data_IF_484866793160
#
_entry.id   IF_484866793160
#
_cell.length_a   1.000
_cell.length_b   1.000
_cell.length_c   1.000
_cell.angle_alpha   90.00
_cell.angle_beta   90.00
_cell.angle_gamma   90.00
#
_symmetry.space_group_name_H-M   'P 1'
#
loop_
_entity.id
_entity.type
_entity.pdbx_description
1 polymer ?
#
# COMPACT_ATOMS: atom_id res chain seq x y z
N UNK A 1 -20.96 -17.92 13.02
CA UNK A 1 -20.88 -18.11 11.30
C UNK A 1 -20.83 -16.42 11.00
N UNK A 2 -19.75 -15.66 10.28
CA UNK A 2 -19.60 -14.80 10.20
C UNK A 2 -20.41 -13.96 9.58
N UNK A 3 -21.34 -12.61 9.27
CA UNK A 3 -22.60 -11.98 8.74
C UNK A 3 -21.64 -12.27 7.63
N UNK A 4 -22.55 -11.91 6.40
CA UNK A 4 -21.68 -12.22 5.09
C UNK A 4 -21.71 -9.98 5.06
N UNK A 5 -20.68 -10.10 4.66
CA UNK A 5 -20.49 -8.55 4.70
C UNK A 5 -20.69 -7.86 3.15
N UNK A 6 -21.86 -6.83 3.08
CA UNK A 6 -21.85 -6.03 2.41
C UNK A 6 -20.92 -5.64 1.44
N UNK A 7 -21.12 -5.73 -0.03
CA UNK A 7 -19.78 -5.03 -0.43
C UNK A 7 -20.18 -3.35 -0.65
N UNK A 8 -18.98 -2.73 -0.39
CA UNK A 8 -19.11 -1.18 0.07
C UNK A 8 -19.47 -0.46 -1.44
N UNK A 9 -19.72 0.84 -1.37
CA UNK A 9 -20.23 1.53 -2.44
C UNK A 9 -18.82 1.95 -2.44
N UNK A 10 -19.02 2.03 -4.17
CA UNK A 10 -17.98 2.87 -5.18
C UNK A 10 -18.12 4.09 -5.49
N UNK A 11 -16.71 4.93 -5.63
CA UNK A 11 -15.27 4.16 -5.61
C UNK A 11 -15.04 3.89 -3.62
N UNK A 12 -13.90 3.06 -3.77
CA UNK A 12 -13.85 2.94 -2.20
C UNK A 12 -12.40 2.35 -2.66
N UNK A 13 -11.85 3.07 -1.45
CA UNK A 13 -9.91 2.91 -1.24
C UNK A 13 -9.99 2.98 -0.14
N UNK A 14 -8.83 1.61 0.21
CA UNK A 14 -8.18 0.60 1.16
C UNK A 14 -6.82 1.31 1.35
N UNK A 15 -6.21 2.32 2.88
CA UNK A 15 -5.32 2.74 2.65
C UNK A 15 -4.80 2.29 4.11
N UNK A 16 -3.47 1.97 5.11
CA UNK A 16 -3.01 1.71 6.08
C UNK A 16 -2.53 3.60 6.61
N UNK A 17 -3.38 2.92 7.69
CA UNK A 17 -3.81 4.39 8.28
C UNK A 17 -2.42 5.02 9.10
N UNK A 18 -1.79 3.90 10.25
CA UNK A 18 -0.75 3.89 10.77
C UNK A 18 0.49 4.01 10.12
N UNK A 19 0.67 3.17 9.53
CA UNK A 19 2.19 3.00 8.35
C UNK A 19 2.33 4.06 7.56
N UNK A 20 1.60 4.87 7.03
CA UNK A 20 1.44 6.04 6.36
C UNK A 20 1.93 7.16 6.91
N UNK A 21 1.03 7.05 8.24
CA UNK A 21 1.81 8.44 9.02
C UNK A 21 2.96 7.99 9.76
N UNK A 22 3.44 7.02 9.95
CA UNK A 22 4.62 6.60 10.50
C UNK A 22 6.09 6.50 9.49
N UNK A 23 5.32 6.43 8.24
CA UNK A 23 6.62 6.35 7.17
C UNK A 23 6.76 7.94 6.77
N UNK A 24 5.77 8.91 6.76
CA UNK A 24 6.08 10.12 6.55
C UNK A 24 6.43 10.84 7.33
N UNK A 25 6.36 10.94 9.18
CA UNK A 25 6.55 11.30 9.78
C UNK A 25 8.49 10.81 10.04
N UNK A 26 8.83 9.57 9.92
CA UNK A 26 10.13 9.53 9.69
C UNK A 26 11.08 9.90 8.63
N UNK A 27 10.32 10.60 7.15
CA UNK A 27 10.76 10.64 5.96
C UNK A 27 10.68 12.48 6.57
N UNK A 28 10.04 13.04 7.28
CA UNK A 28 10.66 14.03 7.71
C UNK A 28 11.42 14.62 8.78
N UNK A 29 11.64 13.81 9.33
CA UNK A 29 12.72 13.43 10.24
C UNK A 29 13.97 13.30 10.11
N UNK A 30 13.95 12.25 9.14
CA UNK A 30 15.26 11.56 8.30
C UNK A 30 16.08 13.25 7.49
N UNK A 31 15.05 13.69 7.14
CA UNK A 31 15.36 14.74 5.61
C UNK A 31 15.79 16.24 7.01
N UNK A 32 14.86 16.43 7.66
CA UNK A 32 15.40 17.53 8.49
C UNK A 32 16.92 17.43 9.70
N UNK A 33 16.83 15.65 9.63
CA UNK A 33 18.02 15.57 10.36
C UNK A 33 19.43 15.37 9.87
N UNK A 34 19.45 15.34 8.18
CA UNK A 34 20.07 15.31 7.42
C UNK A 34 20.52 17.13 6.99
N UNK A 35 19.73 17.59 6.64
CA UNK A 35 19.81 18.56 6.57
C UNK A 35 20.68 19.95 8.25
N UNK A 36 20.30 19.44 9.58
CA UNK A 36 20.73 20.03 10.45
C UNK A 36 22.06 19.40 9.96
N UNK A 37 22.24 18.11 10.03
CA UNK A 37 24.12 17.35 10.07
C UNK A 37 24.55 18.41 9.28
N UNK A 38 23.82 18.30 8.04
CA UNK A 38 24.98 18.51 7.07
C UNK A 38 25.36 20.65 7.37
N UNK A 39 24.59 21.42 8.06
CA UNK A 39 24.70 22.39 8.27
C UNK A 39 25.97 22.77 9.55
N UNK A 40 25.36 21.63 10.29
CA UNK A 40 26.68 21.85 11.85
C UNK A 40 27.50 20.83 11.76
N UNK A 41 28.00 19.65 10.86
CA UNK A 41 28.91 19.52 11.10
C UNK A 41 30.29 19.70 10.73
N UNK A 42 31.52 19.56 11.56
CA UNK A 42 32.84 20.16 11.63
C UNK A 42 33.65 20.00 10.65
N UNK A 43 34.85 20.33 10.58
CA UNK A 43 35.74 20.38 9.39
C UNK A 43 36.24 18.62 10.13
N UNK A 44 37.20 17.80 9.22
CA UNK A 44 37.64 18.38 7.81
C UNK A 44 36.59 17.63 6.64
N UNK A 45 34.91 17.94 7.42
CA UNK A 45 34.16 17.67 6.30
C UNK A 45 33.78 18.78 4.91
N UNK A 46 33.92 18.51 4.09
CA UNK A 46 34.02 19.17 2.69
C UNK A 46 32.35 19.82 2.25
N UNK A 47 32.02 20.51 1.35
CA UNK A 47 30.67 20.77 0.46
C UNK A 47 30.58 19.63 0.15
N UNK A 48 30.89 18.79 -0.39
CA UNK A 48 30.33 17.38 -1.02
C UNK A 48 29.87 16.29 0.06
N UNK A 49 30.85 16.14 0.90
CA UNK A 49 29.79 15.23 1.99
C UNK A 49 28.99 16.02 2.77
N UNK A 50 28.63 17.21 2.31
CA UNK A 50 27.02 18.12 2.93
C UNK A 50 26.30 17.87 2.32
N UNK A 51 26.51 17.76 1.05
CA UNK A 51 25.65 17.61 -0.29
C UNK A 51 25.19 15.68 -0.30
N UNK A 52 26.43 15.03 -0.01
CA UNK A 52 26.03 13.64 0.16
C UNK A 52 24.89 12.85 1.37
N UNK A 53 25.17 13.96 2.91
CA UNK A 53 24.59 13.59 3.33
C UNK A 53 22.50 14.35 3.02
N UNK A 54 22.80 15.26 2.81
CA UNK A 54 21.12 15.38 2.15
C UNK A 54 20.68 14.80 1.13
N UNK A 55 21.45 14.56 0.66
CA UNK A 55 21.42 13.36 -0.61
C UNK A 55 20.67 11.95 -0.46
N UNK A 56 21.50 11.17 0.53
CA UNK A 56 20.95 10.52 0.96
C UNK A 56 20.18 10.32 2.07
N UNK A 57 19.93 11.42 2.95
CA UNK A 57 18.78 11.45 3.45
C UNK A 57 17.34 11.32 2.66
N UNK A 58 17.51 12.28 1.16
CA UNK A 58 16.34 12.62 0.33
C UNK A 58 16.22 10.84 -0.48
N UNK A 59 17.18 10.44 -0.21
CA UNK A 59 17.23 8.35 -0.75
C UNK A 59 16.27 7.96 -0.19
N UNK A 60 16.66 7.94 1.22
CA UNK A 60 15.73 7.23 2.08
C UNK A 60 14.38 7.97 2.43
N UNK A 61 14.13 8.98 2.34
CA UNK A 61 12.88 9.38 1.98
C UNK A 61 11.93 9.21 1.12
N UNK A 62 12.66 9.40 -0.16
CA UNK A 62 11.89 9.06 -1.62
C UNK A 62 11.46 7.50 -0.81
N UNK A 63 12.05 6.36 -0.49
CA UNK A 63 11.95 5.23 -0.12
C UNK A 63 11.03 4.83 1.17
N UNK A 64 10.91 5.86 1.98
CA UNK A 64 9.68 5.81 3.15
C UNK A 64 8.07 6.54 2.34
N UNK A 65 8.75 7.33 1.19
CA UNK A 65 7.27 7.85 0.49
C UNK A 65 6.73 6.69 -0.27
N UNK A 66 7.40 5.66 -0.93
CA UNK A 66 7.13 4.62 -1.49
C UNK A 66 6.17 3.87 -0.99
N UNK A 67 6.75 3.58 0.34
CA UNK A 67 6.00 2.61 1.28
C UNK A 67 4.86 3.22 1.82
N UNK A 68 4.51 4.57 1.96
CA UNK A 68 3.89 5.46 2.31
C UNK A 68 2.42 5.57 1.91
N UNK A 69 2.80 5.27 0.13
CA UNK A 69 1.77 5.77 -1.17
C UNK A 69 0.91 4.75 -1.03
N UNK A 70 1.27 3.26 -0.42
CA UNK A 70 0.47 1.70 -1.06
C UNK A 70 -1.06 2.17 -0.39
N UNK A 71 -1.84 1.26 -1.37
CA UNK A 71 -3.55 1.79 -1.26
C UNK A 71 -4.11 0.73 -2.66
N UNK A 72 -4.96 0.00 -2.20
CA UNK A 72 -5.85 -0.78 -2.60
C UNK A 72 -7.13 0.28 -3.45
N UNK A 73 -7.21 0.92 -4.39
CA UNK A 73 -8.89 1.15 -5.09
C UNK A 73 -9.64 0.42 -5.74
N UNK A 74 -10.99 0.80 -5.57
CA UNK A 74 -12.11 -0.29 -6.19
C UNK A 74 -12.95 1.01 -7.07
N UNK A 75 -13.20 0.36 -8.26
CA UNK A 75 -13.86 1.63 -8.73
C UNK A 75 -15.04 0.38 -9.90
N UNK A 76 -15.70 1.16 -10.67
CA UNK A 76 -16.65 0.56 -11.66
C UNK A 76 -15.96 -0.14 -12.68
N UNK A 77 -14.26 0.07 -12.81
CA UNK A 77 -14.11 -0.53 -13.86
C UNK A 77 -12.78 -1.76 -13.60
N UNK A 78 -12.66 -1.72 -12.23
CA UNK A 78 -12.11 -3.05 -11.45
C UNK A 78 -11.22 -2.47 -10.45
N UNK A 79 -9.96 -3.09 -10.31
CA UNK A 79 -9.79 -2.80 -8.72
C UNK A 79 -7.69 -2.48 -9.44
N UNK A 80 -7.07 -1.38 -8.81
CA UNK A 80 -5.85 -0.85 -8.95
C UNK A 80 -5.33 -0.99 -7.80
N UNK A 81 -4.26 -1.75 -8.34
CA UNK A 81 -3.28 -1.91 -6.60
C UNK A 81 -2.23 -1.33 -6.86
N UNK A 82 -1.72 0.05 -5.87
CA UNK A 82 -0.81 0.57 -5.50
C UNK A 82 0.42 0.20 -4.59
N UNK A 83 1.26 -0.64 -4.90
CA UNK A 83 2.07 -1.33 -3.91
C UNK A 83 3.39 -0.47 -4.05
N UNK A 84 4.34 -0.76 -3.39
CA UNK A 84 5.63 0.55 -3.11
C UNK A 84 6.17 0.72 -4.61
N UNK A 85 6.70 -0.34 -5.45
CA UNK A 85 7.81 -0.01 -6.63
C UNK A 85 6.32 -0.07 -8.02
N UNK A 86 5.67 -0.90 -7.68
CA UNK A 86 4.73 -0.97 -9.07
C UNK A 86 3.17 -1.05 -8.67
N UNK A 87 2.61 -0.62 -9.53
CA UNK A 87 1.00 -0.22 -9.82
C UNK A 87 0.19 -1.29 -10.52
N UNK A 88 -0.64 -1.93 -9.84
CA UNK A 88 -1.09 -3.38 -11.47
C UNK A 88 -2.89 -2.53 -11.25
N UNK A 89 -3.30 -2.68 -12.48
CA UNK A 89 -4.94 -2.36 -12.60
C UNK A 89 -5.13 -3.93 -13.38
N UNK A 90 -6.55 -3.99 -13.38
CA UNK A 90 -7.17 -5.10 -13.57
C UNK A 90 -8.70 -4.51 -13.27
N UNK A 91 -9.20 -5.35 -14.26
CA UNK A 91 -10.41 -5.17 -14.51
C UNK A 91 -11.33 -6.63 -13.53
N UNK A 92 -12.85 -6.21 -12.99
CA UNK A 92 -13.30 -7.18 -12.49
C UNK A 92 -13.40 -8.63 -12.98
N UNK A 93 -13.56 -9.46 -14.42
CA UNK A 93 -13.74 -10.30 -14.50
C UNK A 93 -11.97 -11.07 -14.53
N UNK A 94 -11.02 -10.37 -14.46
CA UNK A 94 -9.59 -10.89 -14.44
C UNK A 94 -9.21 -11.64 -13.03
N UNK A 95 -10.02 -10.66 -12.12
CA UNK A 95 -10.03 -11.41 -10.75
C UNK A 95 -10.70 -12.42 -10.19
N UNK A 96 -10.06 -13.19 -9.40
CA UNK A 96 -10.61 -14.60 -9.24
C UNK A 96 -11.14 -14.60 -7.56
N UNK A 97 -10.24 -14.21 -6.50
CA UNK A 97 -10.31 -14.40 -5.42
C UNK A 97 -9.50 -13.57 -4.74
N UNK A 98 -9.68 -12.95 -3.31
CA UNK A 98 -8.74 -12.31 -2.33
C UNK A 98 -8.57 -12.92 -1.01
N UNK A 99 -7.55 -13.72 -0.52
CA UNK A 99 -6.43 -14.34 0.77
C UNK A 99 -6.22 -13.79 1.58
N UNK A 100 -6.75 -13.56 2.96
CA UNK A 100 -5.81 -13.27 3.73
C UNK A 100 -5.94 -14.42 4.98
N UNK A 101 -4.68 -14.92 4.71
CA UNK A 101 -4.04 -16.12 6.06
C UNK A 101 -3.68 -15.23 7.52
N UNK A 102 -3.72 -15.70 8.69
CA UNK A 102 -3.47 -15.74 9.72
C UNK A 102 -1.51 -15.58 9.45
N UNK A 103 -1.31 -14.64 9.58
CA UNK A 103 0.05 -14.15 9.83
C UNK A 103 0.62 -13.56 8.61
N UNK A 104 -0.03 -13.68 7.58
CA UNK A 104 -0.09 -12.49 6.16
C UNK A 104 0.50 -11.65 6.37
N UNK A 105 1.62 -10.38 5.76
CA UNK A 105 1.26 -9.25 6.13
C UNK A 105 0.53 -8.50 5.19
N UNK A 106 -0.16 -9.31 4.09
CA UNK A 106 -1.19 -8.80 2.92
C UNK A 106 -2.01 -9.14 2.73
N UNK A 107 -3.02 -8.99 2.27
CA UNK A 107 -3.98 -10.09 1.38
C UNK A 107 -3.19 -10.22 -0.12
N UNK A 108 -3.33 -11.59 -0.53
CA UNK A 108 -3.21 -12.02 -2.07
C UNK A 108 -4.37 -11.92 -3.15
N UNK A 109 -4.31 -11.30 -4.07
CA UNK A 109 -5.19 -11.31 -4.94
C UNK A 109 -4.75 -12.43 -6.10
N UNK A 110 -5.68 -13.27 -6.63
CA UNK A 110 -5.44 -14.26 -7.50
C UNK A 110 -5.73 -13.50 -9.11
N UNK A 111 -5.46 -14.14 -10.12
CA UNK A 111 -6.08 -13.81 -10.81
C UNK A 111 -6.14 -14.63 -12.15
N UNK A 112 -7.06 -14.61 -12.79
CA UNK A 112 -7.28 -15.29 -14.12
C UNK A 112 -6.51 -15.93 -15.08
N UNK A 113 -5.42 -15.16 -14.96
CA UNK A 113 -4.47 -16.05 -15.54
C UNK A 113 -3.33 -16.66 -14.89
N UNK A 114 -3.42 -17.23 -13.58
CA UNK A 114 -3.25 -17.86 -12.65
C UNK A 114 -1.67 -17.23 -11.64
N UNK A 115 -1.41 -15.79 -12.40
CA UNK A 115 -0.35 -14.69 -11.01
C UNK A 115 -1.63 -14.41 -9.86
N UNK A 116 -0.09 -14.40 -8.71
CA UNK A 116 -0.97 -13.84 -7.73
C UNK A 116 -0.32 -12.42 -7.71
N UNK A 117 -1.00 -11.15 -7.00
CA UNK A 117 -0.31 -10.10 -6.76
C UNK A 117 -0.72 -9.97 -4.81
N UNK A 118 0.05 -9.27 -4.35
CA UNK A 118 0.12 -9.05 -2.71
C UNK A 118 -0.55 -7.43 -2.82
N UNK A 119 -1.57 -6.95 -2.26
CA UNK A 119 -2.38 -6.18 -1.88
C UNK A 119 -1.86 -5.03 -0.65
N UNK A 120 -0.51 -4.55 -1.00
CA UNK A 120 0.39 -3.78 0.14
C UNK A 120 -0.51 -2.52 0.66
N UNK A 121 -1.60 -2.50 -0.19
CA UNK A 121 -2.65 -0.88 0.57
C UNK A 121 -3.42 -1.84 2.16
N UNK A 122 -3.20 -3.10 2.13
CA UNK A 122 -4.02 -3.61 3.27
C UNK A 122 -3.04 -4.53 4.05
N UNK A 123 -3.01 -3.50 5.49
CA UNK A 123 -1.78 -4.46 6.10
C UNK A 123 -2.47 -5.49 6.86
N UNK A 124 -2.15 -6.78 6.90
CA UNK A 124 -2.31 -7.76 8.72
C UNK A 124 -2.01 -7.42 9.57
N UNK A 125 -1.18 -6.44 9.28
CA UNK A 125 -0.94 -5.68 11.05
C UNK A 125 -2.18 -5.40 11.48
N UNK A 126 -3.31 -4.86 10.85
CA UNK A 126 -3.94 -3.95 11.33
C UNK A 126 -5.28 -4.96 11.75
N UNK A 127 -5.18 -6.35 11.44
CA UNK A 127 -5.94 -7.31 12.02
C UNK A 127 -7.52 -7.18 11.87
N UNK A 128 -8.28 -6.57 12.56
CA UNK A 128 -9.55 -6.35 12.23
C UNK A 128 -10.05 -6.26 10.74
N UNK A 129 -9.32 -4.79 10.91
CA UNK A 129 -9.77 -3.54 9.87
C UNK A 129 -9.14 -4.25 8.61
N UNK A 130 -7.83 -5.46 8.29
CA UNK A 130 -7.41 -6.04 7.31
C UNK A 130 -8.57 -6.64 6.87
N UNK A 131 -9.70 -7.65 8.07
CA UNK A 131 -10.04 -8.44 7.69
C UNK A 131 -11.35 -8.22 7.24
N UNK A 132 -11.86 -7.30 7.52
CA UNK A 132 -12.70 -6.76 6.70
C UNK A 132 -12.58 -5.73 5.92
N UNK A 133 -11.91 -5.28 5.59
CA UNK A 133 -11.41 -4.91 3.89
C UNK A 133 -11.25 -5.83 3.12
N UNK A 134 -10.68 -7.06 3.58
CA UNK A 134 -10.07 -8.31 2.64
C UNK A 134 -11.62 -9.23 2.45
N UNK A 135 -12.61 -8.86 3.18
CA UNK A 135 -14.09 -9.18 3.08
C UNK A 135 -15.08 -8.23 2.18
N UNK A 136 -14.73 -7.19 2.63
CA UNK A 136 -15.35 -6.00 1.64
C UNK A 136 -14.81 -6.54 0.10
N UNK A 137 -13.49 -6.40 -0.09
CA UNK A 137 -13.10 -6.74 -1.43
C UNK A 137 -13.79 -8.10 -1.89
N UNK A 138 -13.28 -9.35 -1.02
CA UNK A 138 -14.55 -10.22 -1.71
C UNK A 138 -15.76 -10.34 -2.01
N UNK A 139 -16.47 -9.37 -1.24
CA UNK A 139 -17.88 -8.89 -2.22
C UNK A 139 -18.15 -8.24 -3.36
N UNK A 140 -17.24 -7.48 -3.08
CA UNK A 140 -17.17 -6.59 -4.74
C UNK A 140 -16.77 -7.22 -5.96
N UNK A 141 -15.63 -8.75 -5.40
CA UNK A 141 -15.13 -9.31 -6.63
C UNK A 141 -16.50 -10.35 -7.07
N UNK A 142 -17.12 -10.96 -5.68
CA UNK A 142 -18.68 -12.04 -6.11
C UNK A 142 -19.41 -11.17 -7.02
N UNK A 143 -19.62 -9.63 -6.81
CA UNK A 143 -20.76 -8.91 -6.88
C UNK A 143 -20.45 -9.25 -8.22
N UNK A 144 -19.59 -8.42 -9.22
CA UNK A 144 -18.81 -7.83 -10.14
C UNK A 144 -18.68 -8.94 -11.05
N UNK A 145 -18.02 -10.37 -10.50
CA UNK A 145 -18.03 -11.15 -11.09
C UNK A 145 -18.92 -12.31 -11.58
N UNK A 146 -20.27 -12.01 -10.79
CA UNK A 146 -21.37 -12.76 -11.28
C UNK A 146 -22.14 -11.98 -12.14
N UNK A 147 -22.07 -10.44 -12.05
CA UNK A 147 -22.98 -9.50 -12.73
C UNK A 147 -22.31 -9.74 -14.42
N UNK A 148 -21.67 -10.54 -14.93
CA UNK A 148 -21.18 -10.96 -16.36
C UNK A 148 -21.62 -11.89 -16.78
N UNK A 149 -22.13 -13.07 -16.01
CA UNK A 149 -22.15 -14.15 -16.34
C UNK A 149 -23.78 -14.32 -16.81
N UNK A 150 -24.42 -13.25 -16.54
CA UNK A 150 -25.90 -13.37 -16.91
C UNK A 150 -26.52 -12.44 -18.10
#
# INVERSE_FOLDING_TARGET
MSEPVSPPPLPVTWRPRRGRFVAYGFAVLIVLGAVVMAIFIARPFQLADRVAIVAFGGAVAWVLHLLGRVRVEADEKGLTIVNAVRTHRYSWPEILDVTLLVGDPWPRIDFSDGHTVGAMGIQGSEKARARRATAELRALIRERGEAREG
#
